data_IF_822868624697
#
_entry.id   IF_822868624697
#
_cell.length_a   1.000
_cell.length_b   1.000
_cell.length_c   1.000
_cell.angle_alpha   90.00
_cell.angle_beta   90.00
_cell.angle_gamma   90.00
#
_symmetry.space_group_name_H-M   'P 1'
#
loop_
_entity.id
_entity.type
_entity.pdbx_description
1 polymer ?
#
# COMPACT_ATOMS: atom_id res chain seq x y z
N UNK A 1 -2.69 -30.22 15.82
CA UNK A 1 -0.73 -30.26 16.25
C UNK A 1 -1.15 -28.72 16.77
N UNK A 2 -0.57 -28.26 17.51
CA UNK A 2 0.17 -26.99 18.41
C UNK A 2 0.86 -26.33 17.14
N UNK A 3 0.18 -24.85 16.93
CA UNK A 3 1.43 -24.07 15.76
C UNK A 3 1.77 -23.09 17.60
N UNK A 4 3.03 -23.05 17.08
CA UNK A 4 4.22 -22.27 18.32
C UNK A 4 3.03 -21.10 18.88
N UNK A 5 3.29 -20.50 19.61
CA UNK A 5 2.47 -18.84 19.88
C UNK A 5 3.16 -18.06 18.89
N UNK A 6 2.44 -17.68 18.55
CA UNK A 6 2.83 -16.15 17.70
C UNK A 6 3.87 -15.02 18.48
N UNK A 7 4.84 -15.40 18.73
CA UNK A 7 5.99 -14.13 19.28
C UNK A 7 5.75 -12.79 17.81
N UNK A 8 4.71 -12.40 18.35
CA UNK A 8 4.54 -11.03 17.96
C UNK A 8 5.96 -9.86 17.39
N UNK A 9 6.30 -10.02 16.41
CA UNK A 9 7.44 -9.29 16.19
C UNK A 9 7.13 -7.69 15.89
N UNK A 10 7.02 -7.07 16.87
CA UNK A 10 6.88 -5.61 16.80
C UNK A 10 7.95 -4.66 16.47
N UNK A 11 7.86 -4.42 15.33
CA UNK A 11 8.80 -3.46 14.90
C UNK A 11 7.47 -2.06 15.59
N UNK A 12 8.45 -0.84 16.25
CA UNK A 12 7.64 0.30 16.59
C UNK A 12 6.95 0.67 17.60
N UNK A 13 6.69 1.35 18.38
CA UNK A 13 5.70 2.32 18.51
C UNK A 13 5.16 2.88 17.30
N UNK A 14 3.90 3.65 17.00
CA UNK A 14 3.97 4.31 16.24
C UNK A 14 3.69 5.61 16.77
N UNK A 15 4.72 6.52 17.54
CA UNK A 15 4.97 7.29 18.25
C UNK A 15 6.19 7.77 18.53
N UNK A 16 6.77 7.11 19.23
CA UNK A 16 8.38 7.09 19.58
C UNK A 16 9.52 6.77 18.68
N UNK A 17 10.45 7.86 18.88
CA UNK A 17 11.75 7.32 17.63
C UNK A 17 12.73 6.19 18.71
N UNK A 18 13.62 6.36 17.95
CA UNK A 18 14.51 5.78 18.68
C UNK A 18 16.00 6.59 18.99
N UNK A 19 15.69 6.67 20.78
CA UNK A 19 16.52 6.97 21.53
C UNK A 19 17.61 6.30 21.74
N UNK A 20 19.19 6.87 21.29
CA UNK A 20 20.25 5.78 21.18
C UNK A 20 20.60 6.05 22.83
N UNK A 21 20.33 7.09 23.41
CA UNK A 21 20.74 7.42 25.20
C UNK A 21 19.93 5.82 25.68
N UNK A 22 18.63 5.50 25.52
CA UNK A 22 18.00 4.52 26.20
C UNK A 22 18.13 2.93 25.51
N UNK A 23 18.63 3.05 24.63
CA UNK A 23 19.41 1.87 23.90
C UNK A 23 20.64 1.72 24.92
N UNK A 24 21.50 2.41 25.17
CA UNK A 24 22.99 2.56 25.68
C UNK A 24 22.67 2.23 26.78
N UNK A 25 21.50 2.97 27.75
CA UNK A 25 21.42 2.66 29.18
C UNK A 25 20.91 1.02 29.67
N UNK A 26 19.87 0.90 28.46
CA UNK A 26 19.51 -0.71 28.46
C UNK A 26 20.88 -1.93 28.27
N UNK A 27 21.80 -0.92 27.57
CA UNK A 27 22.82 -1.96 26.90
C UNK A 27 23.84 -2.17 28.27
N UNK A 28 24.10 -1.34 28.84
CA UNK A 28 25.36 -1.33 30.06
C UNK A 28 24.14 -1.44 31.06
N UNK A 29 23.27 -1.83 31.25
CA UNK A 29 22.51 -1.90 32.65
C UNK A 29 22.98 -4.02 32.56
N UNK A 30 22.69 -4.40 31.71
CA UNK A 30 22.94 -6.02 31.72
C UNK A 30 24.01 -6.48 32.50
N UNK A 31 23.84 -7.03 33.27
CA UNK A 31 25.15 -7.81 34.49
C UNK A 31 25.35 -8.99 33.51
N UNK A 32 24.04 -9.91 32.84
CA UNK A 32 24.23 -11.09 32.55
C UNK A 32 23.51 -10.98 30.84
N UNK A 33 24.08 -12.33 29.69
CA UNK A 33 23.96 -12.15 28.89
C UNK A 33 22.20 -12.03 28.19
N UNK A 34 22.17 -13.11 29.81
CA UNK A 34 20.55 -13.02 29.47
C UNK A 34 20.11 -11.31 29.81
N UNK A 35 20.27 -10.80 30.14
CA UNK A 35 19.24 -9.21 30.43
C UNK A 35 19.77 -8.14 29.61
N UNK A 36 20.69 -9.17 28.40
CA UNK A 36 20.67 -8.05 26.86
C UNK A 36 19.49 -8.45 26.15
N UNK A 37 18.81 -8.81 26.23
CA UNK A 37 17.49 -9.21 25.92
C UNK A 37 16.51 -8.07 25.37
N UNK A 38 16.72 -7.21 27.00
CA UNK A 38 16.26 -5.94 26.90
C UNK A 38 16.43 -4.94 25.65
N UNK A 39 18.23 -4.94 25.57
CA UNK A 39 18.76 -4.06 24.75
C UNK A 39 18.34 -4.39 23.30
N UNK A 40 19.16 -5.81 22.96
CA UNK A 40 18.30 -6.68 21.77
C UNK A 40 16.64 -6.17 21.45
N UNK A 41 15.73 -6.55 22.30
CA UNK A 41 14.43 -5.99 21.98
C UNK A 41 13.89 -4.71 21.79
N UNK A 42 14.98 -3.89 22.11
CA UNK A 42 14.62 -2.38 21.86
C UNK A 42 15.32 -1.98 20.82
N UNK A 43 16.68 -2.53 20.17
CA UNK A 43 17.04 -2.31 18.92
C UNK A 43 16.18 -3.13 17.76
N UNK A 44 15.67 -4.26 18.14
CA UNK A 44 14.54 -4.51 16.95
C UNK A 44 13.22 -4.37 17.36
N UNK A 45 13.03 -3.48 17.55
CA UNK A 45 11.64 -2.74 17.30
C UNK A 45 12.15 -1.25 16.44
N UNK A 46 13.49 -1.01 16.29
CA UNK A 46 13.04 0.10 15.47
C UNK A 46 14.45 -0.51 14.03
N UNK A 47 15.25 -1.61 14.02
CA UNK A 47 16.13 -1.98 13.34
C UNK A 47 16.03 -3.42 12.63
N UNK A 48 15.18 -3.55 11.14
CA UNK A 48 15.21 -4.84 10.44
C UNK A 48 16.64 -5.21 9.67
N UNK A 49 17.02 -6.02 9.80
CA UNK A 49 18.27 -6.31 8.42
C UNK A 49 17.73 -6.52 7.06
N UNK A 50 18.25 -5.98 6.00
CA UNK A 50 18.38 -6.19 4.95
C UNK A 50 19.12 -6.97 4.31
N UNK A 51 18.86 -7.52 3.36
CA UNK A 51 20.33 -7.86 2.42
C UNK A 51 21.34 -7.60 2.59
N UNK A 52 21.42 -5.94 2.11
CA UNK A 52 22.66 -5.23 1.86
C UNK A 52 22.82 -4.44 2.64
N UNK A 53 21.76 -4.52 3.80
CA UNK A 53 21.58 -2.90 4.87
C UNK A 53 21.05 -3.28 5.37
N UNK A 54 19.92 -1.94 6.01
CA UNK A 54 19.41 -2.10 7.34
C UNK A 54 18.04 -1.60 7.04
N UNK A 55 17.04 -1.70 7.74
CA UNK A 55 15.72 -0.64 7.83
C UNK A 55 15.30 -0.12 8.98
N UNK A 56 15.52 1.16 8.81
CA UNK A 56 15.06 1.80 9.91
C UNK A 56 13.81 1.94 10.27
N UNK A 57 12.82 1.78 11.38
CA UNK A 57 11.53 2.39 11.35
C UNK A 57 11.41 3.71 11.65
N UNK A 58 10.14 4.35 10.90
CA UNK A 58 9.95 6.10 11.02
C UNK A 58 8.63 5.66 11.49
N UNK A 59 8.25 6.37 12.93
CA UNK A 59 6.89 6.23 13.51
C UNK A 59 6.12 7.35 12.79
N UNK A 60 7.02 8.24 12.50
CA UNK A 60 6.02 9.62 12.25
C UNK A 60 5.20 9.22 10.48
N UNK A 61 6.10 8.61 9.72
CA UNK A 61 5.81 8.65 8.02
C UNK A 61 4.73 7.26 8.67
N UNK A 62 5.14 6.15 8.90
CA UNK A 62 4.69 4.94 9.23
C UNK A 62 5.43 3.77 8.26
N UNK A 63 6.92 3.84 7.93
CA UNK A 63 7.55 3.52 7.04
C UNK A 63 8.49 2.74 7.42
N UNK A 64 9.50 1.90 6.59
CA UNK A 64 10.71 1.71 6.89
C UNK A 64 11.69 2.24 5.83
N UNK A 65 12.53 3.17 6.27
CA UNK A 65 13.51 3.90 5.48
C UNK A 65 15.08 2.71 5.55
N UNK A 66 15.51 2.89 4.34
CA UNK A 66 16.69 1.90 3.72
C UNK A 66 18.03 2.58 4.10
N UNK A 67 19.06 2.48 5.04
CA UNK A 67 20.31 2.74 4.80
C UNK A 67 21.18 1.65 4.50
N UNK A 68 22.27 2.10 4.11
CA UNK A 68 23.18 0.97 3.72
C UNK A 68 24.16 0.27 4.89
N UNK A 69 24.55 -0.83 5.11
CA UNK A 69 25.36 -1.13 6.17
C UNK A 69 26.58 0.16 6.56
N UNK A 70 26.87 0.74 5.87
CA UNK A 70 28.46 1.80 6.38
C UNK A 70 27.06 2.64 7.39
N UNK A 71 26.78 3.12 6.80
CA UNK A 71 25.84 4.19 7.55
C UNK A 71 25.14 4.21 8.56
N UNK A 72 24.56 2.88 8.73
CA UNK A 72 23.27 2.81 9.21
C UNK A 72 24.66 1.87 10.95
N UNK A 73 26.06 1.64 10.40
CA UNK A 73 26.68 1.40 11.64
C UNK A 73 27.10 2.93 12.22
N UNK A 74 27.38 3.83 11.94
CA UNK A 74 27.92 5.03 11.91
C UNK A 74 26.99 5.38 12.87
N UNK A 75 25.78 5.74 11.94
CA UNK A 75 24.50 6.44 12.95
C UNK A 75 23.96 5.75 13.88
N UNK A 76 23.93 4.32 13.75
CA UNK A 76 22.65 3.89 14.93
C UNK A 76 23.00 2.52 15.30
N UNK A 77 23.70 1.84 14.39
CA UNK A 77 24.46 0.51 15.06
C UNK A 77 25.79 0.55 15.85
N UNK A 78 26.11 1.12 16.36
CA UNK A 78 27.97 1.28 16.52
C UNK A 78 28.42 -0.09 17.81
N UNK A 79 29.30 0.06 17.02
CA UNK A 79 30.09 -1.13 17.49
C UNK A 79 30.43 -0.94 19.22
N UNK A 80 29.50 -1.46 20.00
CA UNK A 80 29.41 -1.29 21.39
C UNK A 80 29.47 -3.20 21.60
N UNK A 81 30.44 -3.26 23.21
CA UNK A 81 30.42 -4.69 23.46
C UNK A 81 30.54 -4.82 24.86
N UNK A 82 30.27 -5.60 25.40
CA UNK A 82 30.23 -6.39 26.56
C UNK A 82 31.43 -7.09 26.72
N UNK A 83 31.36 -7.77 28.20
CA UNK A 83 32.55 -8.60 29.00
C UNK A 83 32.25 -8.98 29.89
N UNK A 84 31.38 -9.75 30.04
CA UNK A 84 30.57 -10.87 31.33
C UNK A 84 32.07 -11.62 31.93
N UNK A 85 31.80 -11.59 33.28
CA UNK A 85 33.19 -12.03 34.25
C UNK A 85 32.45 -12.98 34.92
N UNK A 86 32.77 -13.85 36.06
CA UNK A 86 32.25 -14.52 37.01
C UNK A 86 33.13 -14.01 38.22
N UNK A 87 32.50 -14.36 39.89
CA UNK A 87 32.84 -13.66 40.78
C UNK A 87 34.45 -13.56 40.88
N UNK A 88 35.22 -14.42 40.33
CA UNK A 88 36.81 -14.34 39.86
C UNK A 88 37.09 -13.30 38.84
N UNK A 89 36.58 -12.29 38.33
CA UNK A 89 36.75 -11.75 37.66
C UNK A 89 37.22 -11.95 36.05
N UNK A 90 37.18 -13.42 36.03
CA UNK A 90 37.60 -14.30 34.47
C UNK A 90 36.81 -14.27 33.51
N UNK A 91 36.68 -14.28 32.40
CA UNK A 91 35.96 -13.85 31.41
C UNK A 91 34.87 -14.75 30.80
N UNK A 92 33.47 -14.80 30.97
CA UNK A 92 32.93 -15.96 30.48
C UNK A 92 32.78 -15.72 28.48
N UNK A 93 32.44 -14.11 28.78
CA UNK A 93 31.51 -13.79 27.69
C UNK A 93 31.91 -12.81 26.82
N UNK A 94 32.30 -12.78 25.76
CA UNK A 94 32.06 -11.40 24.94
C UNK A 94 31.18 -11.03 23.48
N UNK A 95 30.49 -10.03 24.53
CA UNK A 95 29.12 -9.66 23.51
C UNK A 95 29.43 -8.19 22.58
N UNK A 96 29.16 -8.29 21.31
CA UNK A 96 29.25 -7.43 20.61
C UNK A 96 27.58 -7.10 19.62
N UNK A 97 27.00 -5.47 20.36
CA UNK A 97 25.81 -5.89 19.30
C UNK A 97 25.78 -5.66 17.75
N UNK A 98 26.79 -5.20 17.21
CA UNK A 98 26.45 -4.81 15.66
C UNK A 98 27.06 -6.39 15.21
N UNK A 99 27.97 -7.37 15.91
CA UNK A 99 28.02 -8.77 15.63
C UNK A 99 26.91 -9.40 15.42
N UNK A 100 26.06 -9.01 16.78
CA UNK A 100 25.03 -9.89 16.97
C UNK A 100 24.04 -9.46 15.94
N UNK A 101 23.61 -8.28 15.63
CA UNK A 101 23.14 -7.71 14.73
C UNK A 101 23.09 -8.54 13.12
N UNK A 102 24.63 -8.54 12.84
CA UNK A 102 24.76 -8.62 11.72
C UNK A 102 25.02 -10.07 11.02
N UNK A 103 24.88 -10.84 12.40
CA UNK A 103 24.84 -12.01 12.18
C UNK A 103 23.80 -12.81 12.45
N UNK A 104 23.02 -12.75 13.69
CA UNK A 104 22.29 -14.08 14.31
C UNK A 104 20.32 -13.28 14.26
N UNK A 105 20.31 -11.68 13.49
CA UNK A 105 18.80 -11.82 13.18
C UNK A 105 18.44 -11.95 11.54
N UNK A 106 17.12 -12.63 11.68
CA UNK A 106 16.54 -12.63 10.46
C UNK A 106 16.99 -11.59 9.51
N UNK A 107 16.70 -11.64 7.84
CA UNK A 107 17.26 -11.13 6.89
C UNK A 107 15.61 -10.82 6.61
N UNK A 108 15.34 -9.48 6.51
CA UNK A 108 13.94 -9.48 5.72
C UNK A 108 13.99 -8.90 4.45
N UNK A 109 13.42 -9.60 3.67
CA UNK A 109 12.45 -9.38 2.39
C UNK A 109 11.88 -7.61 1.95
N UNK A 110 11.65 -7.18 1.01
CA UNK A 110 10.59 -6.18 0.75
C UNK A 110 9.02 -6.97 -0.50
N UNK A 111 7.84 -6.95 0.03
CA UNK A 111 6.73 -7.40 -0.22
C UNK A 111 5.89 -6.36 -0.29
N UNK A 112 4.90 -5.91 -1.38
CA UNK A 112 3.62 -5.75 -1.40
C UNK A 112 2.42 -6.49 -1.42
N UNK A 113 2.00 -6.50 -0.53
CA UNK A 113 0.68 -7.64 0.30
C UNK A 113 -0.41 -7.15 1.17
N UNK A 114 -1.80 -6.82 0.46
CA UNK A 114 -2.71 -6.07 0.71
C UNK A 114 -3.08 -6.98 2.13
N UNK A 115 -3.20 -8.26 2.34
CA UNK A 115 -3.69 -9.21 3.04
C UNK A 115 -2.46 -9.41 4.43
N UNK A 116 -1.79 -8.56 4.25
CA UNK A 116 -0.37 -9.21 5.43
C UNK A 116 -0.08 -7.27 6.44
N UNK A 117 0.04 -7.94 7.78
CA UNK A 117 0.55 -6.52 8.45
C UNK A 117 1.57 -5.85 8.00
N UNK A 118 2.15 -5.40 8.01
CA UNK A 118 3.73 -4.07 8.23
C UNK A 118 4.67 -4.95 7.88
N UNK A 119 4.80 -6.17 8.99
CA UNK A 119 5.55 -7.13 9.36
C UNK A 119 4.84 -8.67 9.53
N UNK A 120 5.71 -9.09 8.29
CA UNK A 120 4.72 -10.66 8.29
C UNK A 120 5.86 -11.85 8.13
N UNK A 121 6.00 -13.05 8.45
CA UNK A 121 6.65 -13.90 8.14
C UNK A 121 5.99 -15.36 7.46
N UNK A 122 6.33 -15.80 6.57
CA UNK A 122 5.65 -16.72 5.77
C UNK A 122 5.83 -17.93 6.30
N UNK A 123 5.16 -19.06 5.88
CA UNK A 123 5.44 -20.50 6.37
C UNK A 123 6.59 -21.30 5.96
N UNK A 124 7.26 -20.84 5.12
CA UNK A 124 8.48 -20.93 4.75
C UNK A 124 9.77 -20.54 6.11
N UNK A 125 9.18 -19.74 6.74
CA UNK A 125 9.76 -19.19 7.65
C UNK A 125 10.65 -17.92 7.57
N UNK A 126 10.79 -17.05 6.50
CA UNK A 126 11.61 -16.13 5.92
C UNK A 126 10.68 -14.70 6.43
N UNK A 127 11.23 -13.59 6.46
CA UNK A 127 10.65 -12.34 7.00
C UNK A 127 10.27 -11.58 5.74
N UNK A 128 9.76 -10.26 5.87
CA UNK A 128 9.23 -9.74 4.98
C UNK A 128 8.55 -8.43 5.90
N UNK A 129 9.27 -6.88 5.19
CA UNK A 129 8.54 -5.60 5.38
C UNK A 129 7.88 -5.64 4.49
N UNK A 130 6.23 -5.16 4.54
CA UNK A 130 5.58 -5.15 3.48
C UNK A 130 5.55 -3.15 3.08
N UNK A 131 5.67 -3.14 2.45
CA UNK A 131 5.75 -1.57 1.40
C UNK A 131 4.38 -1.40 1.00
N UNK A 132 3.01 -2.25 1.32
CA UNK A 132 1.91 -1.97 1.39
C UNK A 132 1.38 -1.05 2.67
N UNK A 133 1.05 0.65 2.73
CA UNK A 133 0.66 1.06 3.32
C UNK A 133 -0.34 0.74 4.99
N UNK A 134 -1.45 0.00 4.55
CA UNK A 134 -2.66 -0.73 5.15
C UNK A 134 -3.87 0.56 4.17
N UNK A 135 -4.60 -0.32 4.75
CA UNK A 135 -6.19 0.28 4.27
C UNK A 135 -6.17 1.36 5.28
N UNK A 136 -7.09 2.81 5.08
CA UNK A 136 -6.97 3.79 5.69
C UNK A 136 -8.61 3.43 6.88
N UNK A 137 -8.91 1.72 7.04
CA UNK A 137 -9.83 1.09 7.67
C UNK A 137 -9.76 -0.03 7.63
N UNK A 138 -9.33 -0.25 8.84
CA UNK A 138 -9.26 -1.91 9.43
C UNK A 138 -9.75 -2.57 10.31
N UNK A 139 -11.15 -2.20 10.80
CA UNK A 139 -12.22 -2.85 11.09
C UNK A 139 -13.38 -1.53 11.03
N UNK A 140 -14.48 -2.18 10.08
CA UNK A 140 -15.33 -1.31 9.73
C UNK A 140 -16.63 -1.97 10.38
N UNK A 141 -17.47 -1.78 10.88
CA UNK A 141 -19.34 -2.07 11.40
C UNK A 141 -20.04 -1.89 10.43
N UNK A 142 -21.17 -2.95 10.55
CA UNK A 142 -22.26 -3.34 10.09
C UNK A 142 -22.61 -2.29 9.38
N UNK A 143 -23.32 -1.83 8.40
CA UNK A 143 -24.26 -0.84 7.60
C UNK A 143 -25.29 0.10 8.63
N UNK A 144 -26.32 -1.32 8.91
CA UNK A 144 -26.99 -0.92 9.73
C UNK A 144 -27.25 -0.14 11.17
N UNK A 145 -25.43 -0.40 11.37
CA UNK A 145 -25.31 0.29 12.87
C UNK A 145 -24.96 1.77 13.13
N UNK A 146 -24.85 2.52 11.80
CA UNK A 146 -24.96 3.71 11.71
C UNK A 146 -25.76 5.32 11.64
N UNK A 147 -25.68 5.55 12.39
CA UNK A 147 -26.60 6.82 12.26
C UNK A 147 -27.26 7.19 10.73
N UNK A 148 -28.11 7.73 11.24
CA UNK A 148 -29.52 7.74 9.89
C UNK A 148 -28.71 8.98 8.82
N UNK A 149 -28.24 10.19 9.38
CA UNK A 149 -27.38 10.91 8.76
C UNK A 149 -26.44 10.35 7.77
N UNK A 150 -25.25 9.36 8.04
CA UNK A 150 -24.05 8.91 7.51
C UNK A 150 -25.07 7.99 6.54
N UNK A 151 -26.24 7.00 6.72
CA UNK A 151 -26.42 6.33 5.94
C UNK A 151 -27.47 6.92 4.94
N UNK A 152 -27.70 7.65 4.73
CA UNK A 152 -28.61 9.10 3.86
C UNK A 152 -27.48 9.08 2.48
N UNK A 153 -26.55 10.10 3.55
CA UNK A 153 -25.14 10.58 2.57
C UNK A 153 -24.41 9.76 1.80
N UNK A 154 -24.45 8.23 2.45
CA UNK A 154 -23.82 6.99 1.44
C UNK A 154 -25.48 6.90 0.30
N UNK A 155 -26.44 6.87 0.71
CA UNK A 155 -27.40 6.54 -0.50
C UNK A 155 -27.09 7.66 -1.77
N UNK A 156 -26.92 9.13 -1.21
CA UNK A 156 -26.39 9.86 -2.17
C UNK A 156 -25.63 10.17 -3.01
N UNK A 157 -24.77 9.33 -2.99
CA UNK A 157 -23.53 8.66 -3.81
C UNK A 157 -23.83 7.93 -4.25
N UNK A 158 -24.28 6.76 -4.03
CA UNK A 158 -25.02 5.61 -4.66
C UNK A 158 -25.73 5.95 -5.32
N UNK A 159 -27.24 6.63 -5.21
CA UNK A 159 -27.89 7.35 -6.18
C UNK A 159 -26.70 7.98 -7.11
N UNK A 160 -26.36 8.93 -7.22
CA UNK A 160 -25.27 9.67 -8.09
C UNK A 160 -24.48 8.66 -8.72
N UNK A 161 -23.97 7.23 -8.49
CA UNK A 161 -22.98 6.56 -9.29
C UNK A 161 -24.31 5.75 -9.94
N UNK A 162 -25.79 5.53 -9.66
CA UNK A 162 -26.32 4.76 -10.50
C UNK A 162 -26.87 5.37 -11.27
N UNK A 163 -27.21 6.87 -11.40
CA UNK A 163 -28.70 8.10 -11.68
C UNK A 163 -28.07 8.53 -12.65
N UNK A 164 -26.85 9.28 -12.22
CA UNK A 164 -25.86 9.73 -12.82
C UNK A 164 -24.92 9.30 -13.50
N UNK A 165 -23.76 8.48 -13.20
CA UNK A 165 -22.29 7.80 -14.20
C UNK A 165 -23.15 6.50 -14.61
N UNK A 166 -23.86 5.72 -14.52
CA UNK A 166 -24.46 4.51 -14.90
C UNK A 166 -25.62 4.81 -15.41
N UNK A 167 -26.28 6.01 -15.38
CA UNK A 167 -27.45 6.28 -15.76
C UNK A 167 -28.99 5.53 -15.50
N UNK A 168 -28.36 4.41 -14.48
CA UNK A 168 -29.49 3.53 -14.50
C UNK A 168 -29.80 2.12 -15.12
N UNK A 169 -28.60 2.08 -16.23
CA UNK A 169 -28.23 0.65 -17.08
C UNK A 169 -27.60 0.28 -15.52
N UNK A 170 -28.36 -1.45 -15.65
CA UNK A 170 -28.17 -2.02 -14.70
C UNK A 170 -26.59 -3.05 -14.25
N UNK A 171 -26.10 -3.40 -16.05
CA UNK A 171 -24.67 -3.79 -16.22
C UNK A 171 -23.66 -3.27 -15.75
N UNK A 172 -23.59 -1.96 -16.29
CA UNK A 172 -22.98 -0.87 -16.19
C UNK A 172 -23.02 -0.30 -14.45
N UNK A 173 -24.51 -0.44 -13.82
CA UNK A 173 -23.64 -0.36 -11.92
C UNK A 173 -23.43 -1.35 -11.57
N UNK A 174 -23.95 -2.51 -11.75
CA UNK A 174 -23.52 -4.13 -11.33
C UNK A 174 -21.39 -3.83 -12.07
N UNK A 175 -20.97 -3.70 -12.60
CA UNK A 175 -19.82 -3.66 -13.12
C UNK A 175 -19.16 -2.39 -12.47
N UNK A 176 -19.51 -1.33 -11.94
CA UNK A 176 -18.88 -0.35 -11.63
C UNK A 176 -18.96 -0.44 -9.44
N UNK A 177 -20.18 -1.30 -9.18
CA UNK A 177 -20.52 -1.91 -7.60
C UNK A 177 -19.11 -2.98 -7.98
N UNK A 178 -19.00 -4.03 -8.57
CA UNK A 178 -18.21 -4.97 -8.54
C UNK A 178 -16.84 -4.56 -8.51
N UNK A 179 -16.36 -3.50 -9.28
CA UNK A 179 -14.95 -2.84 -9.56
C UNK A 179 -14.52 -2.30 -8.26
N UNK A 180 -15.74 -1.78 -7.69
CA UNK A 180 -15.20 -1.22 -6.22
C UNK A 180 -14.97 -1.45 -5.54
N UNK A 181 -15.86 -2.84 -5.07
CA UNK A 181 -15.57 -3.77 -4.45
C UNK A 181 -14.27 -4.27 -4.09
N UNK A 182 -13.86 -4.26 -5.00
CA UNK A 182 -12.75 -5.53 -5.13
C UNK A 182 -11.36 -4.24 -4.99
N UNK A 183 -11.49 -3.10 -5.30
CA UNK A 183 -10.82 -1.94 -5.05
C UNK A 183 -10.64 -1.68 -3.61
N UNK A 184 -11.98 -2.00 -2.79
CA UNK A 184 -12.23 -1.61 -1.81
C UNK A 184 -11.20 -2.55 -0.72
N UNK A 185 -11.34 -3.96 -1.27
CA UNK A 185 -10.77 -5.11 -0.56
C UNK A 185 -9.15 -5.28 -1.12
N UNK A 186 -8.33 -4.14 -1.76
CA UNK A 186 -7.13 -4.18 -2.27
C UNK A 186 -7.07 -5.47 -3.23
N UNK A 187 -8.39 -6.06 -4.12
CA UNK A 187 -7.84 -7.04 -4.98
C UNK A 187 -7.77 -6.20 -6.28
N UNK A 188 -6.31 -6.44 -7.15
CA UNK A 188 -6.43 -6.38 -8.37
C UNK A 188 -7.05 -7.00 -9.39
N UNK A 189 -8.19 -6.13 -10.50
CA UNK A 189 -8.15 -6.86 -11.52
C UNK A 189 -7.72 -6.63 -13.11
N UNK A 190 -7.76 -7.49 -13.86
CA UNK A 190 -7.75 -7.43 -15.48
C UNK A 190 -8.68 -6.86 -16.18
N UNK A 191 -9.26 -5.90 -15.89
CA UNK A 191 -10.25 -5.43 -16.18
C UNK A 191 -10.32 -3.54 -15.55
N UNK A 192 -10.57 -2.44 -15.79
CA UNK A 192 -10.61 -1.37 -15.56
C UNK A 192 -11.58 -0.62 -15.61
N UNK A 193 -11.88 0.62 -15.16
CA UNK A 193 -13.19 1.60 -15.70
C UNK A 193 -13.03 2.74 -16.43
N UNK A 194 -12.85 3.14 -17.63
CA UNK A 194 -12.94 4.30 -18.19
C UNK A 194 -14.71 5.11 -18.26
N UNK A 195 -14.50 5.73 -17.09
CA UNK A 195 -15.50 7.19 -17.32
C UNK A 195 -15.56 8.28 -18.21
N UNK A 196 -16.47 7.84 -18.97
CA UNK A 196 -16.47 9.01 -20.01
C UNK A 196 -18.18 9.73 -20.29
N UNK A 197 -18.08 11.26 -20.25
CA UNK A 197 -18.98 12.15 -19.98
C UNK A 197 -18.93 13.40 -20.52
N UNK A 198 -19.19 14.29 -20.78
CA UNK A 198 -19.21 16.03 -20.46
C UNK A 198 -18.42 16.45 -18.93
N UNK A 199 -17.96 17.78 -18.73
CA UNK A 199 -17.62 18.26 -17.68
C UNK A 199 -19.19 18.34 -16.94
N UNK A 200 -18.78 18.61 -15.49
CA UNK A 200 -19.63 19.07 -14.25
C UNK A 200 -20.42 17.63 -13.98
N UNK A 201 -20.42 16.53 -14.79
CA UNK A 201 -21.06 15.70 -14.49
C UNK A 201 -21.27 14.39 -13.21
N UNK A 202 -19.78 14.99 -12.14
CA UNK A 202 -19.30 14.91 -11.47
C UNK A 202 -18.59 13.38 -11.09
N UNK A 203 -17.56 12.77 -12.27
CA UNK A 203 -16.54 12.07 -12.57
C UNK A 203 -15.46 12.17 -11.22
N UNK A 204 -15.13 13.11 -11.44
CA UNK A 204 -13.46 13.60 -10.57
C UNK A 204 -14.44 13.42 -9.17
N UNK A 205 -15.98 13.61 -8.55
CA UNK A 205 -16.30 13.74 -7.43
C UNK A 205 -16.17 12.45 -6.62
N UNK A 206 -16.33 11.52 -7.82
CA UNK A 206 -16.43 10.13 -7.40
C UNK A 206 -15.24 9.67 -7.28
N UNK A 207 -14.06 10.01 -8.12
CA UNK A 207 -12.78 9.30 -7.98
C UNK A 207 -12.27 10.26 -6.93
N UNK A 208 -12.16 11.61 -6.57
CA UNK A 208 -11.90 12.18 -5.69
C UNK A 208 -12.29 11.43 -4.18
N UNK A 209 -14.00 10.73 -4.00
CA UNK A 209 -14.47 10.03 -3.04
C UNK A 209 -13.62 8.42 -2.34
N UNK A 210 -13.56 7.88 -3.51
CA UNK A 210 -12.91 6.67 -4.28
C UNK A 210 -11.19 6.75 -3.45
N UNK A 211 -10.49 7.98 -3.09
CA UNK A 211 -9.31 8.38 -3.22
C UNK A 211 -8.92 8.36 -2.02
N UNK A 212 -9.81 9.04 -1.50
CA UNK A 212 -9.07 10.23 -0.33
C UNK A 212 -10.18 9.95 1.04
N UNK A 213 -11.62 8.95 1.09
CA UNK A 213 -12.73 8.82 1.59
C UNK A 213 -12.22 7.37 2.36
N UNK A 214 -12.48 6.64 1.52
CA UNK A 214 -12.93 5.03 1.52
C UNK A 214 -11.07 4.18 1.03
N UNK A 215 -10.03 4.75 0.22
CA UNK A 215 -9.00 4.30 0.36
C UNK A 215 -7.64 4.89 0.96
N UNK A 216 -8.02 6.26 1.58
CA UNK A 216 -7.06 7.15 1.83
C UNK A 216 -6.04 7.38 1.15
N UNK A 217 -5.08 8.27 0.62
CA UNK A 217 -4.05 8.45 -0.22
C UNK A 217 -2.92 8.36 -0.14
N UNK A 218 -2.49 7.41 0.71
CA UNK A 218 -1.48 6.32 0.94
C UNK A 218 -1.59 5.66 0.27
N UNK A 219 -2.57 4.96 0.02
CA UNK A 219 -2.36 3.54 -1.09
C UNK A 219 -3.44 4.16 -2.14
N UNK A 220 -3.74 5.27 -3.01
CA UNK A 220 -4.05 5.53 -3.89
C UNK A 220 -3.52 6.84 -4.30
N UNK A 221 -3.42 7.07 -6.04
CA UNK A 221 -3.10 8.35 -6.84
C UNK A 221 -3.74 8.59 -7.69
N UNK A 222 -4.01 10.21 -7.95
CA UNK A 222 -4.28 10.66 -9.53
C UNK A 222 -3.53 11.80 -9.75
N UNK A 223 -3.17 11.60 -11.22
CA UNK A 223 -2.38 11.69 -11.97
C UNK A 223 -2.94 12.48 -13.84
N UNK A 224 -2.75 13.26 -14.03
CA UNK A 224 -2.89 13.39 -15.81
C UNK A 224 -1.87 13.34 -16.48
N UNK A 225 -0.18 12.86 -15.81
CA UNK A 225 0.88 12.34 -16.42
C UNK A 225 0.73 11.04 -17.12
N UNK A 226 0.57 10.69 -18.29
CA UNK A 226 0.57 9.02 -19.05
C UNK A 226 1.76 8.30 -18.43
N UNK A 227 2.85 8.93 -18.18
CA UNK A 227 3.92 8.08 -18.05
C UNK A 227 4.40 7.82 -16.76
N UNK A 228 3.15 7.94 -15.84
CA UNK A 228 3.47 6.78 -14.50
C UNK A 228 3.18 5.15 -14.78
N UNK A 229 2.65 5.63 -16.51
CA UNK A 229 2.38 4.05 -16.92
C UNK A 229 3.61 3.39 -17.55
N UNK A 230 3.73 4.44 -18.44
CA UNK A 230 4.30 4.46 -19.64
C UNK A 230 5.98 4.81 -19.76
N UNK A 231 6.38 5.25 -18.66
CA UNK A 231 7.63 5.70 -18.46
C UNK A 231 8.49 5.65 -17.13
N UNK A 232 9.83 5.43 -17.48
CA UNK A 232 10.96 4.75 -16.18
C UNK A 232 11.02 5.29 -15.19
N UNK A 233 9.91 6.24 -14.27
CA UNK A 233 9.76 6.50 -13.10
C UNK A 233 8.81 6.91 -12.42
N UNK A 234 8.00 5.15 -11.93
CA UNK A 234 6.56 4.80 -11.62
C UNK A 234 6.59 4.79 -10.11
N UNK A 235 7.46 4.63 -9.14
CA UNK A 235 7.69 4.55 -8.06
C UNK A 235 6.38 5.02 -7.04
N UNK A 236 6.08 6.09 -7.49
CA UNK A 236 4.73 6.75 -6.33
C UNK A 236 3.44 5.27 -7.25
N UNK A 237 3.22 4.43 -7.89
CA UNK A 237 2.55 3.16 -7.98
C UNK A 237 2.77 1.98 -7.31
N UNK A 238 4.18 2.04 -6.30
CA UNK A 238 4.54 1.09 -5.03
C UNK A 238 3.73 1.05 -4.25
N UNK A 239 2.62 -0.15 -3.89
CA UNK A 239 1.65 -0.20 -2.91
C UNK A 239 0.45 0.78 -3.42
N UNK A 240 0.08 0.84 -4.35
CA UNK A 240 -1.05 1.92 -4.67
C UNK A 240 -1.80 0.26 -5.43
N UNK A 241 -3.54 0.91 -4.34
CA UNK A 241 -4.14 -0.10 -4.65
C UNK A 241 -5.36 0.31 -5.95
N UNK A 242 -5.15 2.36 -6.03
CA UNK A 242 -6.28 2.85 -7.39
C UNK A 242 -5.14 4.36 -7.71
N UNK A 243 -4.89 3.55 -9.53
CA UNK A 243 -4.44 4.77 -9.88
C UNK A 243 -5.91 5.60 -10.70
N UNK A 244 -5.94 6.56 -10.49
CA UNK A 244 -6.58 7.66 -11.54
C UNK A 244 -6.14 7.91 -12.09
N UNK A 245 -6.40 8.00 -13.52
CA UNK A 245 -5.75 8.99 -14.83
C UNK A 245 -7.00 9.95 -15.12
N UNK A 246 -6.54 11.29 -15.05
CA UNK A 246 -7.61 12.42 -15.13
C UNK A 246 -7.14 12.75 -16.77
N UNK A 247 -8.07 13.05 -17.38
CA UNK A 247 -7.65 14.28 -18.95
C UNK A 247 -6.67 13.76 -19.49
N UNK A 248 -6.36 12.31 -19.91
CA UNK A 248 -5.45 12.29 -20.70
C UNK A 248 -5.11 13.03 -22.09
N UNK A 249 -3.82 13.22 -22.01
CA UNK A 249 -3.31 14.65 -23.29
C UNK A 249 -3.81 14.28 -24.70
N UNK A 250 -3.73 15.46 -25.16
CA UNK A 250 -4.37 14.89 -26.54
C UNK A 250 -2.77 14.53 -27.87
N UNK A 251 -2.47 13.43 -27.64
CA UNK A 251 -1.39 13.07 -27.79
C UNK A 251 -1.48 12.30 -29.50
N UNK A 252 -0.73 11.86 -30.33
CA UNK A 252 -1.32 11.75 -31.84
C UNK A 252 -1.94 9.96 -31.86
N UNK A 253 -2.39 9.85 -32.51
CA UNK A 253 -3.40 8.46 -33.08
C UNK A 253 -1.94 7.32 -33.06
N UNK A 254 -0.59 8.04 -33.23
CA UNK A 254 0.30 6.46 -32.95
C UNK A 254 0.50 6.51 -31.54
N UNK A 255 0.72 7.56 -30.95
CA UNK A 255 1.04 7.48 -29.69
C UNK A 255 -0.07 6.92 -28.70
N UNK A 256 -1.14 6.89 -29.13
CA UNK A 256 -2.43 6.85 -28.48
C UNK A 256 -2.54 5.10 -28.39
N UNK A 257 -2.20 4.12 -29.71
CA UNK A 257 -2.06 2.82 -29.70
C UNK A 257 -0.55 2.21 -28.53
N UNK A 258 0.34 3.20 -29.02
CA UNK A 258 1.47 2.68 -27.90
C UNK A 258 0.98 2.63 -26.50
N UNK A 259 0.17 3.86 -25.99
CA UNK A 259 0.08 3.80 -24.85
C UNK A 259 -1.41 2.82 -24.62
N UNK A 260 -2.22 2.30 -25.35
CA UNK A 260 -3.28 1.45 -25.16
C UNK A 260 -2.50 0.09 -24.51
N UNK A 261 -1.68 -0.49 -25.70
CA UNK A 261 -1.18 -1.99 -25.58
C UNK A 261 -0.30 -1.70 -24.53
N UNK A 262 0.60 -0.43 -23.47
CA UNK A 262 1.05 -0.90 -22.45
C UNK A 262 0.06 -0.62 -20.78
N UNK A 263 -1.39 -0.11 -20.92
CA UNK A 263 -2.04 0.22 -20.22
C UNK A 263 -2.87 -1.37 -20.10
N UNK A 264 -3.05 -1.81 -21.37
CA UNK A 264 -3.37 -3.37 -21.04
C UNK A 264 -2.32 -4.44 -20.04
N UNK A 265 -0.73 -3.87 -20.45
CA UNK A 265 -0.01 -4.87 -20.10
C UNK A 265 0.19 -4.19 -18.79
N UNK A 266 -0.06 -3.66 -18.04
CA UNK A 266 -0.42 -2.56 -16.51
C UNK A 266 -1.39 -3.27 -15.94
N UNK A 267 -2.38 -3.44 -16.79
CA UNK A 267 -4.06 -4.15 -16.15
C UNK A 267 -3.89 -5.51 -15.90
N UNK A 268 -3.55 -6.56 -16.86
CA UNK A 268 -3.17 -7.69 -16.90
C UNK A 268 -1.97 -8.00 -16.40
N UNK A 269 -0.50 -7.41 -16.34
CA UNK A 269 0.56 -8.14 -15.52
C UNK A 269 0.15 -7.72 -13.87
N UNK A 270 0.61 -9.31 -12.87
CA UNK A 270 0.40 -9.22 -11.71
C UNK A 270 1.64 -8.73 -11.09
N UNK A 271 3.08 -8.16 -11.70
CA UNK A 271 3.71 -7.54 -11.42
C UNK A 271 4.32 -6.41 -12.34
N UNK A 272 4.96 -5.55 -11.36
CA UNK A 272 5.40 -3.82 -11.94
C UNK A 272 7.11 -3.72 -11.82
N UNK A 273 8.07 -3.14 -12.74
CA UNK A 273 8.94 -2.89 -12.44
C UNK A 273 8.76 -1.49 -11.92
N UNK A 274 9.60 -1.36 -10.80
CA UNK A 274 9.61 0.06 -10.16
C UNK A 274 11.02 0.56 -10.12
N UNK A 275 10.84 1.82 -10.77
CA UNK A 275 12.00 2.27 -11.29
C UNK A 275 11.91 3.91 -10.42
N UNK A 276 13.24 4.20 -10.16
CA UNK A 276 13.53 4.97 -9.04
C UNK A 276 14.98 5.91 -9.19
N UNK A 277 15.04 7.42 -9.32
CA UNK A 277 15.79 7.98 -9.67
C UNK A 277 17.15 7.60 -8.98
N UNK A 278 18.08 7.03 -9.69
CA UNK A 278 19.53 6.99 -9.46
C UNK A 278 19.02 5.46 -8.05
N UNK A 279 18.09 4.83 -8.41
CA UNK A 279 18.42 3.48 -8.35
C UNK A 279 18.52 2.10 -9.08
N UNK A 280 18.92 1.08 -8.88
CA UNK A 280 17.97 -0.02 -9.95
C UNK A 280 16.83 -0.36 -9.80
N UNK A 281 16.57 -0.71 -10.83
CA UNK A 281 15.17 -1.56 -11.06
C UNK A 281 14.55 -2.26 -10.49
N UNK A 282 13.57 -2.72 -9.82
CA UNK A 282 13.23 -3.70 -9.36
C UNK A 282 11.80 -4.21 -9.51
N UNK A 283 11.18 -5.43 -9.28
CA UNK A 283 9.58 -6.36 -9.62
C UNK A 283 9.30 -5.94 -8.10
N UNK A 284 8.01 -5.84 -8.04
CA UNK A 284 7.00 -5.60 -7.39
C UNK A 284 5.43 -5.90 -7.46
N UNK A 285 4.84 -6.69 -6.61
CA UNK A 285 3.50 -6.93 -6.70
C UNK A 285 2.78 -5.74 -7.37
N UNK A 286 2.21 -6.16 -8.69
CA UNK A 286 1.08 -4.94 -9.13
C UNK A 286 -0.32 -5.33 -8.51
N UNK A 287 -0.65 -4.46 -7.15
CA UNK A 287 -1.89 -4.70 -6.96
C UNK A 287 -3.21 -3.37 -7.26
N UNK A 288 -2.56 -2.61 -8.54
CA UNK A 288 -3.43 -0.84 -9.44
C UNK A 288 -4.30 -1.58 -9.61
N UNK A 289 -5.35 -1.12 -9.35
CA UNK A 289 -6.57 -1.29 -10.36
C UNK A 289 -6.33 0.75 -10.98
N UNK A 290 -6.96 0.32 -11.93
CA UNK A 290 -7.34 1.90 -13.12
C UNK A 290 -8.56 2.21 -13.06
N UNK A 291 -8.71 3.57 -12.81
CA UNK A 291 -10.29 4.49 -13.03
C UNK A 291 -9.36 5.78 -14.47
N UNK A 292 -9.62 5.91 -15.10
CA UNK A 292 -9.75 6.95 -16.23
C UNK A 292 -10.78 7.91 -16.23
N UNK A 293 -10.51 9.24 -15.98
CA UNK A 293 -11.82 10.30 -16.24
C UNK A 293 -11.26 11.16 -17.53
N UNK A 294 -12.31 10.85 -18.41
CA UNK A 294 -12.36 11.39 -19.57
C UNK A 294 -13.45 12.22 -20.05
N UNK A 295 -13.17 13.83 -20.80
CA UNK A 295 -13.84 14.40 -21.12
C UNK A 295 -13.92 14.53 -22.65
N UNK A 296 -13.33 13.73 -23.68
CA UNK A 296 -13.15 14.00 -24.98
C UNK A 296 -13.49 12.69 -25.70
N UNK A 297 -14.76 12.49 -26.20
CA UNK A 297 -15.05 11.45 -27.53
C UNK A 297 -13.97 10.64 -28.47
N UNK A 298 -13.21 11.69 -28.90
CA UNK A 298 -12.27 11.74 -29.79
C UNK A 298 -10.93 10.80 -29.56
N UNK A 299 -10.82 10.97 -28.24
CA UNK A 299 -9.26 10.28 -27.65
C UNK A 299 -9.15 8.95 -27.88
N UNK A 300 -10.52 7.82 -27.48
CA UNK A 300 -10.33 6.53 -27.90
C UNK A 300 -11.21 6.21 -28.36
N UNK A 301 -11.13 5.39 -29.69
CA UNK A 301 -11.94 4.60 -30.79
C UNK A 301 -11.66 2.70 -29.47
N UNK A 302 -12.48 2.14 -28.92
CA UNK A 302 -11.96 1.18 -28.46
C UNK A 302 -12.48 -0.07 -29.65
N UNK A 303 -11.26 -1.03 -30.14
CA UNK A 303 -11.69 -1.76 -30.97
C UNK A 303 -12.57 -2.89 -29.92
N UNK A 304 -12.93 -4.32 -29.81
CA UNK A 304 -13.46 -5.02 -29.11
C UNK A 304 -12.97 -5.73 -28.04
N UNK A 305 -11.66 -5.80 -28.39
CA UNK A 305 -10.61 -6.51 -27.47
C UNK A 305 -10.08 -5.68 -26.73
N UNK A 306 -10.72 -3.79 -27.26
CA UNK A 306 -10.57 -3.43 -25.82
C UNK A 306 -11.52 -3.01 -24.57
N UNK A 307 -12.88 -2.93 -25.46
CA UNK A 307 -14.15 -3.14 -24.21
C UNK A 307 -13.71 -4.02 -23.21
N UNK A 308 -13.20 -5.43 -23.65
CA UNK A 308 -13.23 -6.46 -22.52
C UNK A 308 -12.01 -6.01 -21.42
N UNK A 309 -11.43 -5.14 -21.43
CA UNK A 309 -10.30 -4.90 -20.40
C UNK A 309 -10.38 -3.30 -20.21
N UNK A 310 -11.18 -2.31 -21.24
CA UNK A 310 -11.53 -0.96 -20.76
C UNK A 310 -13.49 -1.24 -20.47
N UNK A 311 -13.81 -1.21 -19.62
CA UNK A 311 -15.75 -0.84 -19.95
C UNK A 311 -15.69 0.26 -19.71
N UNK A 312 -16.22 0.66 -20.43
CA UNK A 312 -16.83 2.43 -20.87
C UNK A 312 -18.13 2.17 -20.30
N UNK A 313 -18.44 3.08 -19.50
CA UNK A 313 -19.53 3.42 -18.79
C UNK A 313 -20.08 5.23 -19.39
N UNK A 314 -21.04 5.76 -20.01
CA UNK A 314 -21.72 6.29 -21.19
C UNK A 314 -22.83 6.46 -20.32
N UNK A 315 -23.49 7.95 -20.49
CA UNK A 315 -24.98 8.54 -20.43
C UNK A 315 -26.11 8.38 -20.66
N UNK A 316 -26.99 7.08 -20.43
CA UNK A 316 -28.34 7.08 -21.25
C UNK A 316 -29.64 6.99 -19.64
N UNK A 317 -30.53 7.63 -19.93
CA UNK A 317 -31.69 7.75 -18.67
C UNK A 317 -32.17 6.76 -18.41
N UNK A 318 -32.54 7.00 -16.56
CA UNK A 318 -34.07 5.82 -16.05
C UNK A 318 -33.52 4.71 -15.54
N UNK A 319 -33.72 4.84 -14.01
CA UNK A 319 -34.51 4.20 -13.51
C UNK A 319 -34.10 2.79 -12.67
N UNK A 320 -33.73 3.32 -11.28
CA UNK A 320 -33.94 2.17 -9.78
C UNK A 320 -32.77 0.25 -10.20
N UNK A 321 -32.19 0.10 -9.46
CA UNK A 321 -32.30 0.11 -7.86
C UNK A 321 -31.18 -1.04 -7.40
N UNK A 322 -30.09 -0.28 -6.12
CA UNK A 322 -29.66 -0.99 -5.77
C UNK A 322 -29.11 -0.70 -3.66
N UNK A 323 -29.91 -1.75 -3.01
CA UNK A 323 -29.74 -2.07 -1.73
C UNK A 323 -28.38 -2.38 -0.45
N UNK A 324 -28.14 -3.60 -1.47
CA UNK A 324 -27.67 -4.23 -0.44
C UNK A 324 -26.10 -4.16 -0.47
N UNK A 325 -25.28 -3.14 -0.87
CA UNK A 325 -23.68 -3.11 -0.92
C UNK A 325 -23.08 -2.12 -0.10
N UNK A 326 -23.77 -2.06 0.82
CA UNK A 326 -23.62 -0.34 1.38
C UNK A 326 -23.06 -1.01 2.99
N UNK A 327 -22.85 -1.96 3.39
CA UNK A 327 -21.81 -2.73 4.31
C UNK A 327 -20.35 -2.46 4.50
N UNK A 328 -19.98 -2.30 3.09
CA UNK A 328 -18.55 -2.45 2.82
C UNK A 328 -18.42 -0.94 3.02
N UNK A 329 -18.84 0.18 2.50
CA UNK A 329 -18.69 1.62 2.33
C UNK A 329 -18.75 2.60 3.55
N UNK A 330 -18.89 1.88 5.01
CA UNK A 330 -19.24 3.11 6.16
C UNK A 330 -18.05 3.17 7.26
N UNK A 331 -17.44 2.59 7.13
CA UNK A 331 -15.59 3.53 8.01
C UNK A 331 -15.81 4.75 7.26
N UNK A 332 -15.99 5.32 6.26
CA UNK A 332 -15.97 6.25 5.42
C UNK A 332 -16.19 7.60 5.82
N UNK A 333 -17.07 7.77 6.90
CA UNK A 333 -17.20 9.24 6.53
C UNK A 333 -17.24 9.24 8.24
N UNK A 334 -16.41 9.49 8.68
CA UNK A 334 -16.33 9.82 10.04
C UNK A 334 -14.80 10.29 10.70
N UNK A 335 -14.03 10.54 9.27
CA UNK A 335 -12.88 11.87 9.56
C UNK A 335 -12.89 12.89 8.47
#
# INVERSE_FOLDING_TARGET
MNVPSQTKFILGTPIQEFDNKKFRKLFHLAKTSKELHHAKSYLCRYFARGKVGVYKWDPKNQIFEYYNKKNACESFIQSEHMIFKNDKGEVIEKFSIQSWFFRETPFFSLEVNPYQPLIFREPNGAYYINKFPGFLHTSPIPFNQFGKEIRDAVKLILNHMREVLCSSNKDQELYMMGLILRIAIGQKMSKSMFLYSGPGTGKTMFTWFLRIIVLGPKISTKTSNEKIITGSFNKELEGKVLLVLEEMSNSKSTDWITFANRLKDFIDSDTIMIEEKYKTPYPVTNITNLIINCNNSKIIRLDREDEDILFQISQINMLKMALEWITIMLHWIKL
#
